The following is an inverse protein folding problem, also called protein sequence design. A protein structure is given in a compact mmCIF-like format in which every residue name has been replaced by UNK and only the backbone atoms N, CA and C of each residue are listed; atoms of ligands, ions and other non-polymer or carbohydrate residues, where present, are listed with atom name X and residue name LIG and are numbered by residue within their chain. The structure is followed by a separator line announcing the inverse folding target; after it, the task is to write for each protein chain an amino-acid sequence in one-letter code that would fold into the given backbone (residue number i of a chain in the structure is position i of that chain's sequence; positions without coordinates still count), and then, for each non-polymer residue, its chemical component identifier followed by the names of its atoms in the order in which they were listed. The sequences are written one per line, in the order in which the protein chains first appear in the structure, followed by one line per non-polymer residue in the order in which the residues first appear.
data_IF_581001155433
#
_entry.id   IF_581001155433
#
_cell.length_a   1.000
_cell.length_b   1.000
_cell.length_c   1.000
_cell.angle_alpha   90.00
_cell.angle_beta   90.00
_cell.angle_gamma   90.00
#
_symmetry.space_group_name_H-M   'P 1'
#
loop_
_entity.id
_entity.type
_entity.pdbx_description
1 polymer ?
#
# COMPACT_ATOMS: atom_id res chain seq x y z
N UNK A 1 23.22 6.04 30.35
CA UNK A 1 23.50 7.43 30.43
C UNK A 1 23.47 7.85 29.25
N UNK A 2 22.40 9.57 29.91
CA UNK A 2 21.34 10.33 28.67
C UNK A 2 22.92 10.91 28.16
N UNK A 3 23.92 11.25 28.49
CA UNK A 3 25.06 11.95 27.88
C UNK A 3 25.78 11.42 26.91
N UNK A 4 25.04 9.89 26.70
CA UNK A 4 25.43 9.61 25.26
C UNK A 4 24.97 9.81 24.14
N UNK A 5 23.67 10.54 23.90
CA UNK A 5 22.15 10.68 23.29
C UNK A 5 22.61 11.93 22.37
N UNK A 6 22.50 11.99 20.91
CA UNK A 6 22.59 12.65 20.15
C UNK A 6 21.38 13.15 19.28
N UNK A 7 20.23 13.59 20.35
CA UNK A 7 18.77 13.26 19.73
C UNK A 7 17.81 14.72 19.06
N UNK A 8 19.06 15.07 17.80
CA UNK A 8 18.62 16.04 17.46
C UNK A 8 17.48 16.06 16.42
N UNK A 9 16.31 17.01 16.88
CA UNK A 9 14.88 16.77 16.00
C UNK A 9 14.07 15.77 16.97
N UNK A 10 14.46 15.00 18.26
CA UNK A 10 13.73 13.93 18.84
C UNK A 10 13.25 14.50 20.45
N UNK A 11 12.30 13.60 20.84
CA UNK A 11 12.30 14.00 22.15
C UNK A 11 12.65 12.58 22.98
N UNK A 12 13.29 13.08 24.14
CA UNK A 12 13.92 11.83 24.97
C UNK A 12 12.96 12.21 26.43
N UNK A 13 12.85 10.50 26.69
CA UNK A 13 12.05 10.55 27.96
C UNK A 13 12.16 9.00 29.07
N UNK A 14 11.86 9.18 29.70
CA UNK A 14 12.47 8.47 31.17
C UNK A 14 11.55 7.53 31.30
N UNK A 15 11.55 6.36 31.25
CA UNK A 15 10.78 5.41 32.01
C UNK A 15 10.56 4.42 32.65
N UNK A 16 10.35 3.46 33.94
CA UNK A 16 10.73 2.68 34.60
C UNK A 16 10.89 1.41 33.92
N UNK A 17 12.01 0.17 34.41
CA UNK A 17 11.77 -0.91 33.46
C UNK A 17 10.74 -1.67 33.03
N UNK A 18 9.45 -1.25 34.34
CA UNK A 18 8.54 -2.04 34.23
C UNK A 18 7.46 -1.62 33.17
N UNK A 19 7.43 -0.47 32.67
CA UNK A 19 6.50 0.40 31.52
C UNK A 19 7.58 -0.50 29.79
N UNK A 20 8.40 -0.97 30.09
CA UNK A 20 8.65 -1.59 28.93
C UNK A 20 8.29 -2.96 28.63
N UNK A 21 7.67 -2.93 27.31
CA UNK A 21 6.87 -4.48 27.32
C UNK A 21 8.18 -5.52 26.47
N UNK A 22 7.77 -6.30 27.24
CA UNK A 22 8.38 -7.82 26.91
C UNK A 22 8.95 -7.99 25.47
N UNK A 23 9.84 -8.00 24.99
CA UNK A 23 10.22 -8.50 23.23
C UNK A 23 10.38 -6.85 22.73
N UNK A 24 10.82 -5.78 23.43
CA UNK A 24 10.98 -4.13 22.96
C UNK A 24 12.08 -4.27 21.74
N UNK A 25 11.76 -3.71 20.56
CA UNK A 25 12.71 -3.98 20.05
C UNK A 25 12.42 -2.60 18.96
N UNK A 26 13.60 -1.82 18.67
CA UNK A 26 13.39 -0.29 17.67
C UNK A 26 12.67 -0.61 16.72
N UNK A 27 12.00 0.32 16.10
CA UNK A 27 10.80 0.16 15.34
C UNK A 27 9.58 -0.76 15.34
N UNK A 28 9.29 -1.43 16.05
CA UNK A 28 7.70 -2.22 15.99
C UNK A 28 7.12 -1.42 16.97
N UNK A 29 7.66 -0.24 18.15
CA UNK A 29 6.58 0.04 18.88
C UNK A 29 6.81 1.47 18.69
N UNK A 30 5.88 2.42 19.12
CA UNK A 30 5.56 3.83 19.48
C UNK A 30 5.09 3.98 20.86
N UNK A 31 5.99 5.63 20.84
CA UNK A 31 5.84 5.89 22.35
C UNK A 31 4.74 7.14 22.01
N UNK A 32 3.11 6.88 22.68
CA UNK A 32 1.99 7.74 22.56
C UNK A 32 1.60 8.18 24.42
N UNK A 33 1.00 9.21 24.67
CA UNK A 33 0.65 9.32 25.83
C UNK A 33 0.89 8.54 27.80
N UNK A 34 2.36 8.21 27.17
CA UNK A 34 2.51 7.54 28.25
C UNK A 34 3.45 6.26 28.15
N UNK A 35 2.64 5.59 27.19
CA UNK A 35 2.23 4.18 26.40
C UNK A 35 3.56 3.82 25.46
N UNK A 36 4.06 3.08 25.57
CA UNK A 36 4.85 2.05 24.89
C UNK A 36 3.70 1.54 24.37
N UNK A 37 3.54 1.05 23.34
CA UNK A 37 2.52 0.36 22.79
C UNK A 37 3.34 -0.49 21.00
N UNK A 38 2.86 -1.29 20.89
CA UNK A 38 3.37 -2.21 19.38
C UNK A 38 2.44 -1.02 18.07
N UNK A 39 3.44 -0.87 17.15
CA UNK A 39 3.18 -0.14 16.07
C UNK A 39 1.71 -0.08 15.47
N UNK A 40 0.87 0.31 15.64
CA UNK A 40 -0.80 -0.52 14.92
C UNK A 40 -0.65 0.33 13.66
N UNK A 41 -0.74 -1.33 12.36
CA UNK A 41 -0.63 -0.96 11.31
C UNK A 41 -1.73 -0.94 10.69
N UNK A 42 -2.31 0.40 10.18
CA UNK A 42 -3.81 0.08 9.54
C UNK A 42 -3.47 -0.43 8.01
N UNK A 43 -3.51 -1.77 8.06
CA UNK A 43 -3.27 -3.07 6.76
C UNK A 43 -4.25 -2.41 5.76
N UNK A 44 -5.64 -2.36 6.45
CA UNK A 44 -6.90 -1.52 5.59
C UNK A 44 -6.82 -0.47 4.50
N UNK A 45 -5.62 0.34 5.78
CA UNK A 45 -5.50 1.75 4.50
C UNK A 45 -4.35 1.82 4.01
N UNK A 46 -3.26 1.25 4.18
CA UNK A 46 -2.36 -0.16 3.35
C UNK A 46 -2.91 -0.18 1.89
N UNK A 47 -3.89 -1.26 2.11
CA UNK A 47 -4.27 -1.92 1.16
C UNK A 47 -5.02 -1.48 0.34
N UNK A 48 -5.63 -0.43 0.63
CA UNK A 48 -6.74 1.09 0.12
C UNK A 48 -5.70 1.58 -0.85
N UNK A 49 -4.58 2.37 -0.30
CA UNK A 49 -3.94 3.03 -1.29
C UNK A 49 -3.02 1.65 -2.27
N UNK A 50 -2.84 0.71 -2.04
CA UNK A 50 -2.59 0.00 -3.24
C UNK A 50 -3.11 -0.25 -4.14
N UNK A 51 -4.33 -0.88 -3.90
CA UNK A 51 -5.64 -1.01 -4.88
C UNK A 51 -5.62 0.61 -5.39
N UNK A 52 -5.59 1.62 -4.95
CA UNK A 52 -5.69 3.16 -5.71
C UNK A 52 -4.34 3.12 -6.78
N UNK A 53 -3.56 2.82 -6.12
CA UNK A 53 -2.15 2.93 -7.06
C UNK A 53 -2.04 2.11 -8.15
N UNK A 54 -2.98 0.71 -8.08
CA UNK A 54 -3.27 -0.07 -9.16
C UNK A 54 -4.14 0.45 -10.30
N UNK A 55 -5.37 1.02 -9.68
CA UNK A 55 -6.45 1.29 -10.38
C UNK A 55 -5.49 2.65 -11.32
N UNK A 56 -4.79 3.70 -10.48
CA UNK A 56 -4.31 4.20 -11.66
C UNK A 56 -3.40 3.77 -12.28
N UNK A 57 -2.69 3.05 -12.47
CA UNK A 57 -2.00 2.41 -13.58
C UNK A 57 -2.82 1.73 -14.39
N UNK A 58 -3.73 0.68 -14.36
CA UNK A 58 -4.54 0.44 -15.10
C UNK A 58 -5.29 1.01 -16.43
N UNK A 59 -5.71 2.29 -15.36
CA UNK A 59 -6.76 3.25 -15.79
C UNK A 59 -5.73 3.93 -16.88
N UNK A 60 -4.99 4.64 -16.76
CA UNK A 60 -4.06 5.24 -17.75
C UNK A 60 -3.61 4.39 -19.11
N UNK A 61 -3.22 3.14 -18.95
CA UNK A 61 -3.02 2.04 -19.99
C UNK A 61 -4.12 2.18 -20.80
N UNK A 62 -5.63 1.65 -19.69
CA UNK A 62 -6.90 1.98 -21.16
C UNK A 62 -6.76 3.25 -21.34
N UNK A 63 -6.49 4.30 -21.15
CA UNK A 63 -6.98 5.52 -22.09
C UNK A 63 -6.05 5.57 -22.85
N UNK A 64 -4.64 5.30 -22.88
CA UNK A 64 -3.84 5.05 -24.13
C UNK A 64 -4.10 3.97 -25.57
N UNK A 65 -4.83 2.80 -24.84
CA UNK A 65 -5.30 1.88 -26.29
C UNK A 65 -6.78 2.14 -26.52
N UNK A 66 -7.77 2.67 -25.35
CA UNK A 66 -8.67 3.62 -25.98
C UNK A 66 -8.73 4.83 -27.01
N UNK A 67 -7.01 5.56 -26.85
CA UNK A 67 -6.60 6.77 -27.98
C UNK A 67 -6.62 6.25 -29.20
N UNK A 68 -5.64 5.15 -29.29
CA UNK A 68 -5.55 4.21 -30.45
C UNK A 68 -6.66 3.64 -30.80
N UNK A 69 -7.67 2.84 -30.07
CA UNK A 69 -9.09 2.78 -30.88
C UNK A 69 -10.05 3.68 -31.38
N UNK A 70 -9.79 4.70 -30.91
CA UNK A 70 -10.45 6.13 -31.33
C UNK A 70 -9.97 6.60 -32.43
N UNK A 71 -8.29 6.76 -33.03
CA UNK A 71 -7.07 7.27 -33.91
C UNK A 71 -7.40 5.31 -34.90
N UNK A 72 -8.22 4.88 -34.85
CA UNK A 72 -8.21 3.42 -35.82
C UNK A 72 -6.82 2.81 -36.03
N UNK A 73 -6.03 2.81 -34.79
CA UNK A 73 -4.50 2.46 -35.23
C UNK A 73 -4.49 1.31 -34.37
N UNK A 74 -5.62 0.80 -33.05
CA UNK A 74 -5.46 -0.21 -32.36
C UNK A 74 -5.47 -1.51 -32.96
N UNK A 75 -4.07 -2.25 -32.66
CA UNK A 75 -4.09 -4.28 -33.03
C UNK A 75 -4.90 -4.93 -32.66
N UNK A 76 -5.28 -6.23 -32.85
CA UNK A 76 -6.04 -7.09 -32.52
C UNK A 76 -5.85 -7.56 -30.75
N UNK A 77 -4.03 -7.36 -30.83
CA UNK A 77 -3.40 -7.62 -29.25
C UNK A 77 -3.35 -6.68 -28.31
N UNK A 78 -3.70 -5.58 -28.64
CA UNK A 78 -4.03 -4.35 -27.67
C UNK A 78 -5.44 -4.16 -27.32
N UNK A 79 -6.59 -4.90 -28.62
CA UNK A 79 -7.84 -4.99 -28.21
C UNK A 79 -8.16 -6.23 -27.08
N UNK A 80 -7.34 -7.49 -27.02
CA UNK A 80 -7.61 -8.22 -26.30
C UNK A 80 -7.04 -7.63 -24.68
N UNK A 81 -5.75 -6.88 -24.74
CA UNK A 81 -5.06 -6.05 -23.38
C UNK A 81 -6.35 -5.23 -23.10
N UNK A 82 -6.80 -4.73 -23.75
CA UNK A 82 -7.64 -3.72 -23.63
C UNK A 82 -9.05 -4.44 -22.85
N UNK A 83 -9.64 -5.10 -23.32
CA UNK A 83 -10.53 -6.66 -22.76
C UNK A 83 -9.93 -7.26 -21.22
N UNK A 84 -8.71 -7.44 -21.13
CA UNK A 84 -8.55 -7.96 -19.94
C UNK A 84 -8.35 -6.91 -18.62
N UNK A 85 -7.31 -5.42 -19.19
CA UNK A 85 -7.44 -4.71 -18.33
C UNK A 85 -8.28 -4.17 -17.79
N UNK A 86 -9.95 -4.07 -18.91
CA UNK A 86 -11.41 -3.52 -18.23
C UNK A 86 -11.32 -4.57 -17.09
N UNK A 87 -11.08 -6.17 -16.81
CA UNK A 87 -11.80 -6.83 -16.55
C UNK A 87 -10.79 -6.87 -14.95
N UNK A 88 -9.50 -6.41 -15.21
CA UNK A 88 -8.76 -6.33 -13.76
C UNK A 88 -9.39 -5.35 -13.01
N UNK A 89 -9.14 -4.05 -14.11
CA UNK A 89 -10.20 -2.53 -12.90
C UNK A 89 -11.14 -3.21 -12.46
N UNK A 90 -12.31 -3.67 -13.24
CA UNK A 90 -13.49 -4.44 -12.09
C UNK A 90 -13.29 -4.90 -10.70
N UNK A 91 -12.42 -5.94 -11.21
CA UNK A 91 -12.20 -6.43 -10.09
C UNK A 91 -11.61 -6.06 -8.90
N UNK A 92 -10.79 -5.15 -9.50
CA UNK A 92 -9.81 -4.05 -8.56
C UNK A 92 -10.77 -3.30 -7.39
N UNK A 93 -11.97 -2.77 -8.24
CA UNK A 93 -12.88 -2.10 -7.57
C UNK A 93 -13.75 -2.29 -6.56
N UNK A 94 -13.82 -3.97 -6.92
CA UNK A 94 -15.09 -4.61 -6.47
C UNK A 94 -14.10 -5.47 -5.41
N UNK A 95 -12.95 -5.35 -4.89
CA UNK A 95 -12.01 -6.15 -4.07
C UNK A 95 -12.41 -5.94 -2.62
N UNK A 96 -12.32 -6.52 -2.13
CA UNK A 96 -12.75 -6.52 -0.26
C UNK A 96 -11.25 -6.62 0.16
N UNK A 97 -10.94 -5.23 1.19
CA UNK A 97 -9.98 -5.31 2.00
C UNK A 97 -9.63 -5.11 3.42
N UNK A 98 -10.56 -5.72 3.98
CA UNK A 98 -10.80 -6.09 5.35
C UNK A 98 -10.27 -7.31 5.78
N UNK A 99 -9.44 -8.07 4.64
CA UNK A 99 -8.85 -9.69 4.88
C UNK A 99 -7.27 -8.64 5.01
N UNK A 100 -7.27 -7.35 4.61
CA UNK A 100 -5.42 -6.92 4.87
C UNK A 100 -5.04 -7.54 6.26
N UNK A 101 -3.65 -8.05 5.87
CA UNK A 101 -2.55 -8.07 4.67
C UNK A 101 -3.19 -8.93 3.39
N UNK A 102 -3.57 -10.16 3.92
CA UNK A 102 -3.83 -10.74 3.56
C UNK A 102 -5.04 -11.14 2.09
N UNK A 103 -4.49 -10.36 0.75
CA UNK A 103 -5.43 -9.88 0.09
C UNK A 103 -4.98 -10.61 -1.35
N UNK A 104 -6.02 -11.52 -2.04
CA UNK A 104 -5.82 -11.74 -3.12
C UNK A 104 -6.01 -10.98 -4.45
N UNK A 105 -4.67 -10.28 -4.93
CA UNK A 105 -4.62 -9.19 -5.90
C UNK A 105 -5.24 -9.93 -7.09
N UNK A 106 -5.88 -8.97 -8.40
CA UNK A 106 -5.83 -9.62 -9.64
C UNK A 106 -4.86 -9.17 -10.30
N UNK A 107 -4.29 -9.92 -10.66
CA UNK A 107 -3.04 -10.05 -11.89
C UNK A 107 -3.41 -8.93 -12.72
N UNK A 108 -2.34 -8.28 -12.92
CA UNK A 108 -2.24 -7.22 -14.06
C UNK A 108 -1.36 -7.65 -15.01
N UNK A 109 -1.65 -7.71 -16.26
CA UNK A 109 -1.22 -8.40 -17.24
C UNK A 109 0.84 -7.83 -17.71
N UNK A 110 1.39 -8.16 -17.42
CA UNK A 110 2.64 -8.56 -17.91
C UNK A 110 2.92 -7.38 -18.85
N UNK A 111 3.08 -6.07 -18.96
CA UNK A 111 3.29 -5.25 -20.61
C UNK A 111 4.54 -5.57 -21.07
N UNK A 112 4.64 -6.12 -21.71
CA UNK A 112 5.93 -6.33 -22.27
C UNK A 112 6.00 -5.40 -23.13
#
# INVERSE_FOLDING_TARGET
DATKLFPLNCSVVELADTDIPDGFQAGNFTYSNGVIAPVQVDYVALATAERDRRMASVTSKINQLMEAQDDSDITDAELVELSDLREVRTKLRRLDLTGAPDIDWPEVPDVA
#
